data_IF_931454098014
#
_entry.id   IF_931454098014
#
_cell.length_a   1.000
_cell.length_b   1.000
_cell.length_c   1.000
_cell.angle_alpha   90.00
_cell.angle_beta   90.00
_cell.angle_gamma   90.00
#
_symmetry.space_group_name_H-M   'P 1'
#
loop_
_entity.id
_entity.type
_entity.pdbx_description
1 polymer ?
#
# COMPACT_ATOMS: atom_id res chain seq x y z
N UNK A 1 21.78 -0.56 -40.03
CA UNK A 1 21.09 -1.34 -39.27
C UNK A 1 19.48 -0.69 -39.61
N UNK A 2 18.67 -1.48 -39.38
CA UNK A 2 17.04 -1.63 -40.11
C UNK A 2 16.26 -0.99 -38.73
N UNK A 3 15.62 0.05 -38.90
CA UNK A 3 14.43 0.18 -38.64
C UNK A 3 14.00 -0.86 -37.34
N UNK A 4 13.74 -1.95 -38.34
CA UNK A 4 13.06 -2.95 -37.45
C UNK A 4 13.54 -3.65 -36.08
N UNK A 5 15.09 -3.18 -35.89
CA UNK A 5 15.83 -3.93 -35.22
C UNK A 5 16.47 -2.90 -33.79
N UNK A 6 16.09 -1.69 -34.25
CA UNK A 6 15.75 -0.48 -33.37
C UNK A 6 14.77 -0.76 -32.56
N UNK A 7 13.37 -0.80 -33.15
CA UNK A 7 12.23 -1.05 -32.90
C UNK A 7 12.02 -2.41 -31.71
N UNK A 8 12.61 -3.46 -31.98
CA UNK A 8 12.92 -4.52 -31.10
C UNK A 8 13.76 -4.49 -29.94
N UNK A 9 14.81 -3.98 -29.84
CA UNK A 9 15.67 -3.81 -28.86
C UNK A 9 14.89 -2.61 -27.81
N UNK A 10 13.87 -1.85 -28.13
CA UNK A 10 13.11 -0.87 -28.02
C UNK A 10 12.08 -1.57 -26.45
N UNK A 11 11.18 -2.66 -27.57
CA UNK A 11 10.49 -3.55 -26.71
C UNK A 11 11.39 -4.18 -25.91
N UNK A 12 12.17 -5.22 -26.36
CA UNK A 12 13.01 -5.25 -24.98
C UNK A 12 13.66 -4.94 -24.16
N UNK A 13 13.89 -3.98 -24.26
CA UNK A 13 14.36 -2.58 -22.80
C UNK A 13 13.09 -2.57 -22.08
N UNK A 14 12.26 -2.18 -22.92
CA UNK A 14 10.81 -1.33 -21.83
C UNK A 14 9.57 -2.53 -21.24
N UNK A 15 10.53 -4.03 -21.98
CA UNK A 15 9.62 -5.45 -20.90
C UNK A 15 10.18 -5.80 -19.98
N UNK A 16 11.89 -5.68 -20.18
CA UNK A 16 12.88 -5.98 -19.27
C UNK A 16 12.67 -4.92 -17.73
N UNK A 17 12.49 -3.65 -18.59
CA UNK A 17 12.18 -2.35 -17.74
C UNK A 17 10.97 -2.61 -17.05
N UNK A 18 9.67 -3.25 -17.65
CA UNK A 18 8.76 -3.16 -17.05
C UNK A 18 8.57 -4.33 -16.21
N UNK A 19 9.03 -5.79 -16.55
CA UNK A 19 9.43 -7.08 -15.57
C UNK A 19 9.75 -7.00 -14.64
N UNK A 20 11.39 -5.87 -14.44
CA UNK A 20 11.73 -5.15 -13.20
C UNK A 20 10.75 -4.34 -12.59
N UNK A 21 10.14 -3.66 -12.78
CA UNK A 21 9.31 -2.32 -12.04
C UNK A 21 8.49 -3.06 -11.50
N UNK A 22 7.69 -4.21 -12.14
CA UNK A 22 6.28 -5.07 -11.66
C UNK A 22 6.77 -5.47 -10.54
N UNK A 23 7.60 -6.30 -10.47
CA UNK A 23 8.51 -7.02 -9.84
C UNK A 23 8.43 -6.72 -8.46
N UNK A 24 9.00 -5.71 -7.92
CA UNK A 24 9.13 -4.88 -6.89
C UNK A 24 8.17 -4.89 -6.27
N UNK A 25 6.75 -4.66 -7.24
CA UNK A 25 5.25 -4.35 -6.33
C UNK A 25 4.50 -5.20 -6.05
N UNK A 26 4.67 -6.37 -7.13
CA UNK A 26 4.34 -7.88 -6.60
C UNK A 26 4.32 -8.71 -5.43
N UNK A 27 5.53 -8.27 -4.97
CA UNK A 27 6.02 -8.65 -3.44
C UNK A 27 5.55 -8.47 -2.50
N UNK A 28 4.74 -7.20 -2.65
CA UNK A 28 3.77 -5.92 -1.82
C UNK A 28 2.55 -7.56 -1.14
N UNK A 29 3.13 -8.36 -0.33
CA UNK A 29 1.46 -8.91 0.16
C UNK A 29 1.40 -8.01 1.65
N UNK A 30 -0.30 -7.92 1.72
CA UNK A 30 -1.03 -7.27 2.81
C UNK A 30 -0.75 -8.53 3.98
N UNK A 31 -0.42 -8.39 5.02
CA UNK A 31 -1.14 -9.62 5.27
C UNK A 31 -2.52 -9.46 6.54
N UNK A 32 -3.55 -10.25 6.34
CA UNK A 32 -4.63 -10.00 7.30
C UNK A 32 -4.60 -9.83 8.92
N UNK A 33 -4.53 -8.63 8.91
CA UNK A 33 -4.40 -8.85 10.87
C UNK A 33 -5.48 -8.81 11.90
N UNK A 34 -5.43 -9.67 12.30
CA UNK A 34 -6.74 -9.59 12.93
C UNK A 34 -6.85 -8.08 14.50
N UNK A 35 -7.50 -7.75 13.92
CA UNK A 35 -7.77 -6.18 14.83
C UNK A 35 -8.15 -6.41 15.97
N UNK A 36 -9.24 -7.63 16.08
CA UNK A 36 -9.77 -8.03 17.23
C UNK A 36 -8.97 -8.39 18.77
N UNK A 37 -7.46 -8.82 18.06
CA UNK A 37 -6.39 -8.87 19.21
C UNK A 37 -5.56 -7.72 19.44
N UNK A 38 -5.37 -6.66 18.57
CA UNK A 38 -4.59 -5.33 18.84
C UNK A 38 -5.40 -4.50 19.92
N UNK A 39 -4.74 -4.15 20.60
CA UNK A 39 -5.55 -4.00 21.87
C UNK A 39 -5.97 -2.04 21.89
N UNK A 40 -6.61 -1.39 22.32
CA UNK A 40 -7.08 -0.28 22.08
C UNK A 40 -5.85 0.63 22.39
N UNK A 41 -5.70 1.59 20.69
CA UNK A 41 -4.33 2.49 21.03
C UNK A 41 -4.36 3.43 19.69
N UNK A 42 -3.31 4.47 19.48
CA UNK A 42 -3.32 4.62 18.78
C UNK A 42 -1.61 4.14 18.03
N UNK A 43 -1.59 3.39 16.61
CA UNK A 43 -0.45 3.00 16.31
C UNK A 43 0.05 3.88 15.23
N UNK A 44 1.27 4.64 15.18
CA UNK A 44 1.96 5.44 13.97
C UNK A 44 2.41 3.96 12.85
N UNK A 45 2.00 4.13 11.35
CA UNK A 45 2.63 3.03 10.39
C UNK A 45 2.72 3.96 8.96
N UNK A 46 4.35 3.75 8.52
CA UNK A 46 4.34 4.00 7.60
C UNK A 46 5.16 3.27 6.67
N UNK A 47 5.19 3.58 5.38
CA UNK A 47 5.57 2.64 4.04
C UNK A 47 6.31 3.35 3.27
N UNK A 48 7.62 3.11 2.91
CA UNK A 48 8.34 3.28 1.77
C UNK A 48 8.70 2.80 0.65
N UNK A 49 8.09 3.13 -0.75
CA UNK A 49 8.80 1.86 -2.05
C UNK A 49 9.43 2.96 -3.01
N UNK A 50 10.04 2.64 -3.81
CA UNK A 50 10.68 3.86 -4.48
C UNK A 50 10.61 5.30 -4.29
N UNK A 51 10.03 6.05 -4.95
CA UNK A 51 9.55 7.14 -4.50
C UNK A 51 8.12 7.54 -4.10
N UNK A 52 7.99 6.46 -3.70
CA UNK A 52 6.41 7.08 -3.23
C UNK A 52 6.61 6.78 -1.83
N UNK A 53 5.82 7.26 -1.04
CA UNK A 53 5.74 7.14 1.01
C UNK A 53 4.92 7.70 1.04
N UNK A 54 3.90 6.64 2.24
CA UNK A 54 2.77 6.73 2.83
C UNK A 54 3.08 7.02 4.19
N UNK A 55 2.46 7.53 5.37
CA UNK A 55 2.92 7.75 6.62
C UNK A 55 1.46 7.62 7.04
N UNK A 56 0.67 7.09 8.08
CA UNK A 56 -0.41 6.91 8.91
C UNK A 56 -0.63 6.70 10.33
N UNK A 57 -1.52 7.31 10.85
CA UNK A 57 -1.74 6.91 12.59
C UNK A 57 -3.68 6.32 12.60
N UNK A 58 -3.35 5.12 13.10
CA UNK A 58 -3.88 4.06 13.03
C UNK A 58 -4.92 4.05 14.76
N UNK A 59 -5.98 4.49 14.79
CA UNK A 59 -7.12 4.38 16.04
C UNK A 59 -7.28 2.86 16.20
N UNK A 60 -7.66 1.86 17.03
CA UNK A 60 -8.02 1.13 17.11
C UNK A 60 -8.54 1.21 18.66
N UNK A 61 -9.84 0.89 18.70
CA UNK A 61 -11.13 0.78 19.81
C UNK A 61 -11.81 -0.41 19.99
N UNK A 62 -11.88 -1.14 20.75
CA UNK A 62 -12.97 -2.06 21.22
C UNK A 62 -12.63 -3.79 19.97
N UNK A 63 -11.64 -3.50 20.07
CA UNK A 63 -11.10 -4.56 18.70
C UNK A 63 -11.36 -4.25 16.91
N UNK A 64 -11.82 -2.92 17.25
CA UNK A 64 -12.19 -1.88 15.51
C UNK A 64 -11.28 -1.10 15.32
N UNK A 65 -10.86 -0.80 14.09
CA UNK A 65 -10.50 0.42 13.68
C UNK A 65 -11.40 1.66 14.11
N UNK A 66 -11.34 2.32 14.83
CA UNK A 66 -12.01 3.67 14.51
C UNK A 66 -11.71 4.73 13.81
N UNK A 67 -10.62 4.68 13.92
CA UNK A 67 -9.86 6.32 12.93
C UNK A 67 -8.57 5.76 12.57
N UNK A 68 -8.40 6.43 10.94
CA UNK A 68 -7.14 6.42 10.22
C UNK A 68 -6.88 7.79 9.76
N UNK A 69 -5.03 8.32 9.95
CA UNK A 69 -5.36 9.71 9.59
C UNK A 69 -4.12 9.65 9.34
N UNK A 70 -3.94 10.38 7.84
CA UNK A 70 -3.10 10.46 7.15
C UNK A 70 -1.42 11.35 7.78
N UNK A 71 -0.55 11.18 8.25
CA UNK A 71 0.38 11.84 8.96
C UNK A 71 1.73 12.37 7.98
N UNK A 72 1.52 11.76 6.52
CA UNK A 72 2.77 12.13 5.97
C UNK A 72 2.61 11.39 4.59
N UNK A 73 3.47 11.81 3.68
CA UNK A 73 3.67 11.09 2.71
C UNK A 73 4.00 11.71 1.19
N UNK A 74 4.20 11.09 0.15
CA UNK A 74 4.34 11.82 -0.81
C UNK A 74 3.57 11.29 -1.77
N UNK A 75 2.50 10.01 -1.51
CA UNK A 75 1.63 9.51 -2.02
C UNK A 75 0.68 10.30 -2.59
N UNK A 76 -0.69 10.23 -3.42
CA UNK A 76 -2.01 10.61 -3.62
C UNK A 76 -3.14 10.79 -2.39
N UNK A 77 -2.90 11.81 -1.80
CA UNK A 77 -3.62 12.01 -0.99
C UNK A 77 -5.33 11.82 -0.78
N UNK A 78 -5.51 12.20 -2.19
CA UNK A 78 -7.07 11.82 -1.95
C UNK A 78 -7.69 10.16 -2.29
N UNK A 79 -6.62 9.37 -3.46
CA UNK A 79 -6.73 7.91 -3.32
C UNK A 79 -6.77 7.42 -1.73
N UNK A 80 -5.32 7.59 -1.09
CA UNK A 80 -5.36 7.35 -0.33
C UNK A 80 -6.24 7.06 1.10
N UNK A 81 -7.52 8.23 1.69
CA UNK A 81 -8.52 8.70 1.86
C UNK A 81 -9.34 7.82 1.29
N UNK A 82 -9.80 7.55 0.01
CA UNK A 82 -10.82 6.54 -0.27
C UNK A 82 -10.25 5.53 -0.14
N UNK A 83 -9.07 4.50 0.31
CA UNK A 83 -8.58 3.54 0.67
C UNK A 83 -8.78 2.88 1.88
N UNK A 84 -8.58 4.63 3.03
CA UNK A 84 -8.31 4.48 4.57
C UNK A 84 -10.14 3.96 4.51
N UNK A 85 -11.05 5.14 3.89
CA UNK A 85 -12.67 4.71 4.43
C UNK A 85 -13.27 3.33 4.23
N UNK A 86 -12.45 3.09 2.92
CA UNK A 86 -12.62 1.76 3.09
C UNK A 86 -12.55 0.76 3.99
N UNK A 87 -11.07 1.04 4.31
CA UNK A 87 -10.61 0.30 5.44
C UNK A 87 -11.63 -0.04 6.51
N UNK A 88 -11.49 1.32 7.11
CA UNK A 88 -12.65 1.70 8.40
C UNK A 88 -14.15 1.07 7.68
N UNK A 89 -14.57 1.25 7.20
CA UNK A 89 -15.60 0.51 7.10
C UNK A 89 -15.83 -0.57 6.63
N UNK A 90 -14.90 -1.45 6.19
CA UNK A 90 -14.64 -3.08 6.08
C UNK A 90 -14.07 -3.79 7.15
N UNK A 91 -13.27 -3.22 7.60
CA UNK A 91 -12.33 -3.31 9.55
C UNK A 91 -11.95 -4.74 8.57
N UNK A 92 -10.69 -4.44 7.18
CA UNK A 92 -10.53 -5.03 6.70
C UNK A 92 -9.32 -4.74 5.74
N UNK A 93 -7.47 -5.16 5.74
CA UNK A 93 -7.01 -4.85 4.75
C UNK A 93 -7.41 -5.36 3.69
N UNK A 94 -7.91 -6.60 3.19
CA UNK A 94 -8.23 -7.09 2.39
C UNK A 94 -9.12 -6.12 1.28
N UNK A 95 -8.97 -4.87 0.80
CA UNK A 95 -9.61 -4.16 0.23
C UNK A 95 -9.28 -4.64 -1.22
N UNK A 96 -9.80 -4.19 -2.38
CA UNK A 96 -9.80 -4.88 -3.74
C UNK A 96 -8.98 -3.51 -4.36
N UNK A 97 -7.63 -3.54 -4.08
CA UNK A 97 -6.78 -2.99 -4.72
C UNK A 97 -6.92 -3.34 -6.22
N UNK A 98 -7.88 -3.00 -7.64
CA UNK A 98 -7.69 -2.94 -8.42
C UNK A 98 -6.68 -3.62 -9.51
N UNK A 99 -6.81 -4.52 -10.38
CA UNK A 99 -5.53 -5.39 -10.64
C UNK A 99 -4.88 -4.83 -11.18
N UNK A 100 -4.25 -2.94 -11.44
CA UNK A 100 -4.08 -2.44 -12.01
C UNK A 100 -3.41 -1.10 -11.10
N UNK A 101 -3.71 -0.71 -10.21
CA UNK A 101 -4.04 0.51 -9.30
C UNK A 101 -2.67 0.97 -8.23
N UNK A 102 -1.87 1.17 -9.15
CA UNK A 102 -1.08 2.94 -8.62
C UNK A 102 -0.24 2.18 -7.34
N UNK A 103 0.98 1.98 -7.49
CA UNK A 103 1.52 2.13 -5.94
C UNK A 103 1.24 2.29 -4.71
N UNK A 104 0.83 4.43 -4.60
CA UNK A 104 -0.03 4.86 -3.87
C UNK A 104 -1.22 4.20 -2.62
N UNK A 105 -1.56 3.50 -3.51
CA UNK A 105 -2.56 2.71 -2.65
C UNK A 105 -2.32 1.30 -1.55
N UNK A 106 -1.43 0.86 -2.57
CA UNK A 106 -0.47 -0.07 -1.60
C UNK A 106 0.63 0.41 -0.69
N UNK A 107 0.96 1.32 -0.90
CA UNK A 107 1.76 2.10 0.12
C UNK A 107 0.92 2.42 1.71
N UNK A 108 -0.32 2.61 1.85
CA UNK A 108 -0.72 3.18 2.64
C UNK A 108 -1.67 2.18 3.32
N UNK A 109 -1.93 1.05 2.80
CA UNK A 109 -2.31 -0.25 3.04
C UNK A 109 -1.35 -0.97 4.07
N UNK A 110 -0.20 -0.83 3.38
CA UNK A 110 1.28 -1.77 3.52
C UNK A 110 1.46 -0.52 5.01
N UNK A 111 1.21 0.72 4.91
CA UNK A 111 1.67 1.38 6.32
C UNK A 111 0.67 1.26 7.65
N UNK A 112 -0.71 0.85 7.35
CA UNK A 112 -1.58 0.24 7.82
C UNK A 112 -1.25 -0.85 8.36
N UNK A 113 -1.32 -2.12 7.59
CA UNK A 113 -0.80 -3.07 8.23
C UNK A 113 0.19 -2.90 8.94
N UNK A 114 1.62 -2.19 8.80
CA UNK A 114 2.64 -2.07 9.95
C UNK A 114 2.21 -1.42 11.12
N UNK A 115 1.60 -0.51 10.63
CA UNK A 115 0.92 -0.09 12.34
C UNK A 115 -0.01 -0.80 13.50
N UNK A 116 -0.22 -2.22 12.56
CA UNK A 116 -1.22 -3.03 13.01
C UNK A 116 -0.33 -4.18 13.88
N UNK A 117 0.77 -4.34 13.27
CA UNK A 117 1.66 -5.44 13.35
C UNK A 117 2.75 -5.24 14.16
N UNK A 118 3.12 -3.52 14.33
CA UNK A 118 3.59 -3.21 15.51
C UNK A 118 3.55 -3.23 16.98
N UNK A 119 1.98 -3.35 16.85
CA UNK A 119 0.86 -2.98 17.98
C UNK A 119 0.55 -4.71 18.43
N UNK A 120 0.88 -5.43 17.25
CA UNK A 120 0.74 -7.15 17.88
C UNK A 120 1.96 -7.41 18.64
N UNK A 121 1.92 -8.46 19.85
CA UNK A 121 2.86 -8.94 20.17
C UNK A 121 3.27 -10.19 19.39
#
# INVERSE_FOLDING_TARGET
MSVGAVVLVLMVVAGIYSWRFLSATRKITIEDVDISRVPDGEYPGDFKVFHVSAGVSVTVRDGEITRITLTGGDANRQQMEEVIDRVVDRQTLQVDTVSGATVSSKAVLKAIENALTSSSP
#
